data_IF_286411379640
#
_entry.id   IF_286411379640
#
_cell.length_a   1.000
_cell.length_b   1.000
_cell.length_c   1.000
_cell.angle_alpha   90.00
_cell.angle_beta   90.00
_cell.angle_gamma   90.00
#
_symmetry.space_group_name_H-M   'P 1'
#
loop_
_entity.id
_entity.type
_entity.pdbx_description
1 polymer ?
2 non-polymer ?
3 non-polymer ?
4 non-polymer ?
5 water ?
#
# COMPACT_ATOMS: atom_id res chain seq x y z
N UNK A 3 -4.10 20.54 -13.90
CA UNK A 3 -3.46 19.91 -15.10
C UNK A 3 -1.96 20.15 -15.05
N UNK A 4 -1.30 19.57 -14.04
CA UNK A 4 0.09 19.86 -13.72
C UNK A 4 1.12 19.22 -14.65
N UNK A 5 0.94 17.93 -14.96
CA UNK A 5 2.03 17.10 -15.55
C UNK A 5 2.50 17.40 -16.98
N UNK A 6 3.83 17.41 -17.16
CA UNK A 6 4.40 17.61 -18.49
C UNK A 6 4.55 16.35 -19.36
N UNK A 7 5.29 15.37 -18.88
CA UNK A 7 5.33 14.04 -19.48
C UNK A 7 4.26 13.21 -18.79
N UNK A 8 3.47 12.47 -19.58
CA UNK A 8 2.36 11.68 -19.07
C UNK A 8 2.81 10.28 -18.72
N UNK A 9 2.17 9.67 -17.74
CA UNK A 9 2.57 8.33 -17.29
C UNK A 9 1.35 7.43 -17.19
N UNK A 10 1.54 6.14 -17.47
CA UNK A 10 0.51 5.10 -17.26
C UNK A 10 1.05 3.92 -16.45
N UNK A 11 0.22 3.29 -15.64
CA UNK A 11 0.61 2.09 -14.93
C UNK A 11 1.26 1.04 -15.87
N UNK A 12 2.35 0.45 -15.44
CA UNK A 12 3.03 -0.60 -16.19
C UNK A 12 2.11 -1.78 -16.39
N UNK A 13 1.33 -2.06 -15.37
CA UNK A 13 0.51 -3.26 -15.28
C UNK A 13 -0.93 -2.91 -14.94
N UNK A 14 -1.89 -3.78 -15.26
CA UNK A 14 -3.28 -3.55 -14.84
C UNK A 14 -3.74 -2.15 -15.23
N UNK A 15 -3.26 -1.67 -16.36
CA UNK A 15 -3.49 -0.28 -16.77
C UNK A 15 -4.97 0.03 -16.96
N UNK A 16 -5.71 -0.91 -17.51
CA UNK A 16 -7.02 -0.60 -18.08
C UNK A 16 -8.17 -1.28 -17.34
N UNK A 17 -7.93 -1.64 -16.08
CA UNK A 17 -8.99 -2.28 -15.28
C UNK A 17 -10.28 -1.46 -15.32
N UNK A 18 -10.17 -0.14 -15.12
CA UNK A 18 -11.37 0.68 -14.98
C UNK A 18 -11.89 1.26 -16.29
N UNK A 19 -11.36 0.73 -17.37
CA UNK A 19 -11.93 0.86 -18.70
C UNK A 19 -12.74 -0.42 -18.95
N UNK A 20 -12.21 -1.57 -18.50
CA UNK A 20 -12.94 -2.84 -18.54
C UNK A 20 -14.17 -2.75 -17.62
N UNK A 21 -13.98 -2.32 -16.38
CA UNK A 21 -15.09 -2.23 -15.44
C UNK A 21 -15.78 -0.87 -15.62
N UNK A 22 -17.08 -0.81 -15.33
CA UNK A 22 -17.86 0.42 -15.54
C UNK A 22 -18.19 1.22 -14.28
N UNK A 23 -18.99 2.26 -14.49
CA UNK A 23 -19.46 3.18 -13.47
C UNK A 23 -19.97 2.54 -12.18
N UNK A 24 -20.67 1.43 -12.30
CA UNK A 24 -21.27 0.80 -11.13
C UNK A 24 -20.20 0.18 -10.21
N UNK A 25 -19.01 -0.08 -10.77
CA UNK A 25 -17.84 -0.55 -10.00
C UNK A 25 -17.01 0.58 -9.39
N UNK A 26 -16.65 1.59 -10.19
CA UNK A 26 -15.69 2.60 -9.72
C UNK A 26 -16.28 3.96 -9.33
N UNK A 27 -17.53 4.23 -9.70
CA UNK A 27 -18.07 5.57 -9.47
C UNK A 27 -18.68 5.69 -8.06
N UNK A 28 -17.81 5.89 -7.05
CA UNK A 28 -18.26 5.90 -5.66
C UNK A 28 -19.13 7.12 -5.29
N UNK A 29 -18.85 8.27 -5.92
CA UNK A 29 -19.62 9.50 -5.68
C UNK A 29 -21.13 9.36 -5.93
N UNK A 30 -21.50 8.54 -6.90
CA UNK A 30 -22.91 8.27 -7.19
C UNK A 30 -23.36 6.92 -6.64
N UNK A 31 -23.03 6.68 -5.38
CA UNK A 31 -23.67 5.62 -4.62
C UNK A 31 -24.45 6.32 -3.51
N UNK A 32 -25.44 5.63 -2.96
CA UNK A 32 -26.14 6.10 -1.77
C UNK A 32 -25.87 5.04 -0.70
N UNK A 33 -25.33 5.46 0.45
CA UNK A 33 -24.96 4.53 1.53
C UNK A 33 -26.21 4.02 2.26
N UNK A 34 -26.41 2.69 2.26
CA UNK A 34 -27.55 2.08 2.94
C UNK A 34 -27.26 1.84 4.43
N UNK A 35 -27.29 2.91 5.23
CA UNK A 35 -26.95 2.79 6.66
C UNK A 35 -27.92 1.87 7.38
N UNK A 36 -27.43 1.11 8.35
CA UNK A 36 -28.29 0.43 9.32
C UNK A 36 -28.68 1.48 10.35
N UNK A 37 -29.98 1.60 10.61
CA UNK A 37 -30.51 2.61 11.54
C UNK A 37 -30.02 2.45 12.98
N UNK A 38 -29.58 1.24 13.34
CA UNK A 38 -29.25 0.89 14.73
C UNK A 38 -27.94 0.12 14.90
N UNK A 39 -27.26 0.33 16.05
CA UNK A 39 -26.15 -0.51 16.51
C UNK A 39 -26.69 -1.66 17.40
N UNK A 40 -27.98 -1.95 17.25
CA UNK A 40 -28.68 -2.94 18.08
C UNK A 40 -28.15 -4.36 17.91
N UNK A 41 -27.61 -4.66 16.72
CA UNK A 41 -27.00 -5.97 16.43
C UNK A 41 -25.62 -6.20 17.09
N UNK A 42 -25.09 -5.17 17.73
CA UNK A 42 -23.73 -5.19 18.23
C UNK A 42 -23.62 -4.74 19.69
N UNK A 43 -22.69 -5.34 20.42
CA UNK A 43 -22.33 -4.87 21.74
C UNK A 43 -20.93 -4.27 21.60
N UNK A 44 -20.82 -2.99 21.86
CA UNK A 44 -19.56 -2.29 21.69
C UNK A 44 -18.75 -2.30 22.96
N UNK A 45 -17.56 -2.87 22.91
CA UNK A 45 -16.69 -2.94 24.08
C UNK A 45 -15.64 -1.85 24.04
N UNK A 46 -14.41 -2.19 24.41
CA UNK A 46 -13.38 -1.19 24.61
C UNK A 46 -12.59 -0.81 23.34
N UNK A 47 -11.89 0.32 23.43
CA UNK A 47 -11.09 0.84 22.33
C UNK A 47 -9.87 -0.02 22.11
N UNK A 48 -9.59 -0.32 20.85
CA UNK A 48 -8.47 -1.17 20.49
C UNK A 48 -7.46 -0.47 19.57
N UNK A 49 -7.81 0.72 19.07
CA UNK A 49 -6.87 1.48 18.25
C UNK A 49 -7.45 2.80 17.79
N UNK A 50 -6.61 3.59 17.12
CA UNK A 50 -7.03 4.86 16.59
C UNK A 50 -6.15 5.27 15.41
N UNK A 51 -6.61 6.27 14.69
CA UNK A 51 -5.81 6.79 13.58
C UNK A 51 -6.26 8.20 13.30
N UNK A 52 -5.71 8.80 12.25
CA UNK A 52 -6.05 10.17 11.87
C UNK A 52 -7.55 10.34 11.62
N UNK A 53 -8.22 9.28 11.16
CA UNK A 53 -9.62 9.38 10.71
C UNK A 53 -10.65 8.64 11.57
N UNK A 54 -10.22 8.00 12.66
CA UNK A 54 -11.11 7.06 13.36
C UNK A 54 -10.68 6.76 14.77
N UNK A 55 -11.64 6.30 15.57
CA UNK A 55 -11.37 5.58 16.81
C UNK A 55 -12.02 4.21 16.62
N UNK A 56 -11.28 3.16 16.95
CA UNK A 56 -11.71 1.79 16.68
C UNK A 56 -11.91 1.00 17.97
N UNK A 57 -13.11 0.41 18.08
CA UNK A 57 -13.57 -0.33 19.24
C UNK A 57 -13.82 -1.80 18.95
N UNK A 58 -13.36 -2.66 19.87
CA UNK A 58 -13.68 -4.09 19.84
C UNK A 58 -15.16 -4.25 20.17
N UNK A 59 -15.77 -5.32 19.65
CA UNK A 59 -17.18 -5.61 19.88
C UNK A 59 -17.57 -7.05 19.54
N UNK A 60 -18.86 -7.35 19.70
CA UNK A 60 -19.41 -8.66 19.40
C UNK A 60 -20.62 -8.46 18.49
N UNK A 61 -20.67 -9.22 17.39
CA UNK A 61 -21.88 -9.32 16.55
C UNK A 61 -22.83 -10.33 17.25
N UNK A 62 -23.92 -9.82 17.82
CA UNK A 62 -24.77 -10.62 18.74
C UNK A 62 -25.48 -11.86 18.17
N UNK A 63 -25.98 -11.77 16.92
CA UNK A 63 -26.59 -12.93 16.24
C UNK A 63 -25.65 -14.17 16.19
N UNK A 64 -24.39 -13.96 15.78
CA UNK A 64 -23.45 -15.07 15.57
C UNK A 64 -22.40 -15.24 16.68
N UNK A 65 -22.31 -14.25 17.58
CA UNK A 65 -21.25 -14.13 18.61
C UNK A 65 -19.83 -13.95 18.04
N UNK A 66 -19.74 -13.56 16.78
CA UNK A 66 -18.43 -13.27 16.17
C UNK A 66 -17.90 -11.94 16.74
N UNK A 67 -16.65 -11.96 17.13
CA UNK A 67 -15.98 -10.79 17.65
C UNK A 67 -15.64 -9.89 16.45
N UNK A 68 -15.96 -8.61 16.56
CA UNK A 68 -15.73 -7.63 15.49
C UNK A 68 -14.99 -6.37 15.96
N UNK A 69 -14.69 -5.46 15.03
CA UNK A 69 -14.29 -4.10 15.40
C UNK A 69 -15.25 -3.12 14.75
N UNK A 70 -15.41 -1.98 15.39
CA UNK A 70 -16.24 -0.93 14.83
C UNK A 70 -15.40 0.36 14.69
N UNK A 71 -15.30 0.84 13.46
CA UNK A 71 -14.47 2.01 13.16
C UNK A 71 -15.40 3.22 13.08
N UNK A 72 -15.35 4.06 14.12
CA UNK A 72 -16.14 5.27 14.21
C UNK A 72 -15.41 6.36 13.45
N UNK A 73 -16.01 6.84 12.38
CA UNK A 73 -15.34 7.78 11.48
C UNK A 73 -15.46 9.20 11.98
N UNK A 74 -14.32 9.88 12.09
CA UNK A 74 -14.26 11.32 12.34
C UNK A 74 -14.82 12.12 11.17
N UNK A 75 -15.30 13.35 11.43
CA UNK A 75 -15.90 14.08 10.31
C UNK A 75 -14.91 14.26 9.14
N UNK A 76 -15.37 13.96 7.93
CA UNK A 76 -14.62 14.13 6.66
C UNK A 76 -15.65 14.41 5.59
N UNK A 77 -15.22 14.81 4.39
CA UNK A 77 -16.15 14.90 3.26
C UNK A 77 -16.86 13.56 3.07
N UNK A 78 -18.15 13.62 2.80
CA UNK A 78 -18.96 12.40 2.74
C UNK A 78 -18.53 11.45 1.62
N UNK A 79 -17.95 11.98 0.55
CA UNK A 79 -17.52 11.16 -0.58
C UNK A 79 -16.31 10.25 -0.24
N UNK A 80 -15.48 10.68 0.71
CA UNK A 80 -14.39 9.87 1.30
C UNK A 80 -14.97 8.64 2.01
N UNK A 81 -16.13 8.81 2.66
CA UNK A 81 -16.80 7.68 3.30
C UNK A 81 -17.39 6.73 2.26
N UNK A 82 -18.07 7.29 1.25
CA UNK A 82 -18.59 6.48 0.15
C UNK A 82 -17.46 5.72 -0.57
N UNK A 83 -16.30 6.35 -0.69
CA UNK A 83 -15.16 5.76 -1.37
C UNK A 83 -14.65 4.58 -0.58
N UNK A 84 -14.48 4.74 0.72
CA UNK A 84 -13.93 3.63 1.51
C UNK A 84 -14.87 2.43 1.42
N UNK A 85 -16.17 2.69 1.57
CA UNK A 85 -17.19 1.63 1.53
C UNK A 85 -17.21 0.92 0.18
N UNK A 86 -17.19 1.71 -0.90
CA UNK A 86 -17.22 1.14 -2.25
C UNK A 86 -16.00 0.24 -2.51
N UNK A 87 -14.81 0.72 -2.14
CA UNK A 87 -13.58 -0.03 -2.34
C UNK A 87 -13.63 -1.33 -1.55
N UNK A 88 -14.06 -1.25 -0.29
CA UNK A 88 -14.12 -2.44 0.59
C UNK A 88 -15.08 -3.49 0.04
N UNK A 89 -16.24 -3.03 -0.45
CA UNK A 89 -17.24 -3.96 -1.01
C UNK A 89 -16.82 -4.51 -2.40
N UNK A 90 -16.18 -3.69 -3.22
CA UNK A 90 -15.65 -4.20 -4.49
C UNK A 90 -14.67 -5.33 -4.20
N UNK A 91 -13.77 -5.11 -3.23
CA UNK A 91 -12.72 -6.09 -2.94
C UNK A 91 -13.27 -7.39 -2.31
N UNK A 92 -14.22 -7.28 -1.40
CA UNK A 92 -14.78 -8.48 -0.76
C UNK A 92 -15.81 -9.22 -1.62
N UNK A 93 -16.54 -8.50 -2.46
CA UNK A 93 -17.65 -9.09 -3.26
C UNK A 93 -17.29 -9.70 -4.60
N UNK A 94 -16.05 -9.54 -5.03
CA UNK A 94 -15.62 -10.14 -6.28
C UNK A 94 -15.75 -11.68 -6.20
N UNK A 95 -16.61 -12.23 -7.04
CA UNK A 95 -16.89 -13.67 -7.03
C UNK A 95 -15.66 -14.51 -7.41
N UNK A 96 -14.91 -14.08 -8.41
CA UNK A 96 -13.72 -14.79 -8.83
C UNK A 96 -12.55 -13.81 -8.85
N UNK A 97 -11.83 -13.69 -7.72
CA UNK A 97 -10.67 -12.79 -7.67
C UNK A 97 -9.70 -13.00 -8.84
N UNK A 98 -9.36 -11.94 -9.60
CA UNK A 98 -8.49 -12.12 -10.79
C UNK A 98 -7.15 -12.78 -10.48
N UNK A 99 -6.63 -12.61 -9.27
CA UNK A 99 -5.37 -13.23 -8.87
C UNK A 99 -5.47 -14.75 -8.60
N UNK A 100 -6.68 -15.31 -8.63
CA UNK A 100 -6.89 -16.78 -8.51
C UNK A 100 -6.92 -17.49 -9.87
N UNK A 101 -6.93 -16.70 -10.95
CA UNK A 101 -7.03 -17.21 -12.31
C UNK A 101 -5.64 -17.51 -12.86
N UNK A 102 -5.55 -18.37 -13.91
CA UNK A 102 -4.26 -18.62 -14.55
C UNK A 102 -3.65 -17.31 -15.07
N UNK A 103 -2.34 -17.14 -14.88
CA UNK A 103 -1.60 -15.93 -15.29
C UNK A 103 -1.63 -15.74 -16.82
N UNK A 104 -1.89 -14.53 -17.26
CA UNK A 104 -1.85 -14.17 -18.68
C UNK A 104 -0.92 -12.97 -18.94
N UNK A 105 0.32 -13.23 -19.32
CA UNK A 105 1.31 -12.14 -19.45
C UNK A 105 0.88 -10.94 -20.30
N UNK A 106 0.18 -11.22 -21.40
CA UNK A 106 -0.24 -10.17 -22.34
C UNK A 106 -1.37 -9.33 -21.74
N UNK A 107 -2.08 -9.90 -20.78
CA UNK A 107 -3.11 -9.15 -20.06
C UNK A 107 -2.54 -8.48 -18.81
N UNK A 108 -1.27 -8.73 -18.50
CA UNK A 108 -0.63 -8.20 -17.30
C UNK A 108 0.22 -6.96 -17.62
N UNK A 109 1.23 -7.14 -18.46
CA UNK A 109 2.07 -6.04 -18.93
C UNK A 109 1.33 -5.26 -20.02
N UNK A 110 0.46 -4.36 -19.61
CA UNK A 110 -0.46 -3.72 -20.54
C UNK A 110 0.06 -2.40 -21.09
N UNK A 111 1.03 -1.79 -20.42
CA UNK A 111 1.66 -0.58 -20.92
C UNK A 111 2.75 -0.98 -21.93
N UNK A 112 2.52 -0.65 -23.19
CA UNK A 112 3.34 -1.18 -24.27
C UNK A 112 4.35 -0.17 -24.84
N UNK A 113 4.64 0.88 -24.09
CA UNK A 113 5.68 1.83 -24.41
C UNK A 113 7.02 1.07 -24.32
N UNK A 114 7.86 1.20 -25.34
CA UNK A 114 9.15 0.50 -25.41
C UNK A 114 10.04 0.76 -24.19
N UNK A 115 10.07 1.99 -23.70
CA UNK A 115 10.91 2.32 -22.54
C UNK A 115 10.34 1.75 -21.23
N UNK A 116 9.03 1.49 -21.19
CA UNK A 116 8.42 0.90 -20.01
C UNK A 116 8.56 -0.63 -20.00
N UNK A 117 8.56 -1.24 -21.19
CA UNK A 117 8.77 -2.67 -21.32
C UNK A 117 10.16 -3.14 -20.89
N UNK A 118 11.15 -2.25 -20.94
CA UNK A 118 12.47 -2.62 -20.45
C UNK A 118 12.52 -2.90 -18.94
N UNK A 119 11.48 -2.51 -18.20
CA UNK A 119 11.48 -2.74 -16.75
C UNK A 119 10.90 -4.10 -16.36
N UNK A 120 10.45 -4.88 -17.35
CA UNK A 120 9.96 -6.23 -17.10
C UNK A 120 11.11 -7.02 -16.48
N UNK A 121 10.91 -7.61 -15.30
CA UNK A 121 12.01 -8.36 -14.71
C UNK A 121 12.07 -9.78 -15.30
N UNK A 122 13.28 -10.40 -15.29
CA UNK A 122 13.49 -11.80 -15.71
C UNK A 122 12.78 -12.83 -14.81
N UNK A 123 12.38 -12.41 -13.62
CA UNK A 123 11.69 -13.26 -12.67
C UNK A 123 10.33 -12.63 -12.36
N UNK A 124 9.34 -13.48 -12.05
CA UNK A 124 7.99 -13.06 -11.76
C UNK A 124 7.25 -14.22 -11.11
N UNK A 125 6.41 -13.91 -10.14
CA UNK A 125 5.58 -14.95 -9.54
C UNK A 125 4.34 -14.99 -10.41
N UNK A 126 4.15 -16.10 -11.11
CA UNK A 126 3.09 -16.23 -12.13
C UNK A 126 2.02 -17.28 -11.77
N UNK A 127 1.88 -17.58 -10.48
CA UNK A 127 0.96 -18.63 -10.05
C UNK A 127 -0.29 -17.95 -9.52
N UNK A 128 -1.46 -18.66 -9.52
CA UNK A 128 -2.65 -18.13 -8.84
C UNK A 128 -2.32 -18.02 -7.35
N UNK A 129 -2.95 -17.09 -6.64
CA UNK A 129 -2.70 -16.96 -5.20
C UNK A 129 -3.94 -16.45 -4.48
N UNK A 130 -3.95 -16.59 -3.15
CA UNK A 130 -5.10 -16.18 -2.32
C UNK A 130 -4.97 -14.78 -1.70
N UNK A 131 -4.29 -13.85 -2.37
CA UNK A 131 -4.17 -12.48 -1.86
C UNK A 131 -5.47 -11.79 -1.45
N UNK A 132 -6.56 -12.14 -2.12
CA UNK A 132 -7.86 -11.59 -1.76
C UNK A 132 -8.24 -11.92 -0.30
N UNK A 133 -7.71 -13.03 0.22
CA UNK A 133 -8.00 -13.45 1.60
C UNK A 133 -7.20 -12.67 2.62
N UNK A 134 -6.29 -11.80 2.17
CA UNK A 134 -5.51 -10.90 3.06
C UNK A 134 -6.06 -9.47 3.16
N UNK A 135 -7.19 -9.23 2.51
CA UNK A 135 -7.92 -7.96 2.60
C UNK A 135 -8.90 -8.05 3.77
N UNK A 136 -8.89 -7.05 4.66
CA UNK A 136 -9.86 -7.03 5.78
C UNK A 136 -11.28 -7.13 5.22
N UNK A 137 -12.18 -7.83 5.92
CA UNK A 137 -13.57 -7.93 5.49
C UNK A 137 -14.49 -6.96 6.21
N UNK A 138 -15.26 -6.22 5.43
CA UNK A 138 -16.26 -5.29 5.96
C UNK A 138 -17.54 -6.09 6.18
N UNK A 139 -18.12 -6.04 7.39
CA UNK A 139 -19.33 -6.81 7.66
C UNK A 139 -20.60 -5.97 7.65
N UNK A 140 -20.48 -4.70 8.02
CA UNK A 140 -21.68 -3.89 8.10
C UNK A 140 -21.35 -2.41 8.05
N UNK A 141 -22.37 -1.60 7.74
CA UNK A 141 -22.31 -0.14 7.84
C UNK A 141 -23.45 0.39 8.74
N UNK A 142 -23.08 1.15 9.78
CA UNK A 142 -24.04 1.55 10.80
C UNK A 142 -23.89 3.03 11.14
N UNK A 143 -25.01 3.65 11.52
CA UNK A 143 -25.02 5.04 11.96
C UNK A 143 -26.01 5.25 13.11
N UNK A 144 -25.48 5.48 14.31
CA UNK A 144 -26.30 5.81 15.48
C UNK A 144 -27.20 7.01 15.18
N UNK A 145 -28.51 6.85 15.43
CA UNK A 145 -29.52 7.88 15.17
C UNK A 145 -29.32 9.14 16.03
N UNK A 146 -28.83 8.96 17.26
CA UNK A 146 -28.64 10.08 18.20
C UNK A 146 -27.29 10.79 18.04
N UNK A 147 -26.21 10.01 17.92
CA UNK A 147 -24.86 10.58 17.77
C UNK A 147 -24.48 10.88 16.31
N UNK A 148 -25.26 10.36 15.36
CA UNK A 148 -25.05 10.55 13.90
C UNK A 148 -23.66 10.11 13.37
N UNK A 149 -22.92 9.34 14.18
CA UNK A 149 -21.55 8.90 13.81
C UNK A 149 -21.56 7.75 12.79
N UNK A 150 -21.02 7.99 11.58
CA UNK A 150 -20.89 6.87 10.64
C UNK A 150 -19.89 5.84 11.18
N UNK A 151 -20.17 4.56 10.95
CA UNK A 151 -19.28 3.55 11.48
C UNK A 151 -19.26 2.30 10.62
N UNK A 152 -18.07 1.70 10.55
CA UNK A 152 -17.79 0.53 9.73
C UNK A 152 -17.43 -0.67 10.60
N UNK A 153 -18.15 -1.77 10.40
CA UNK A 153 -17.95 -2.99 11.17
C UNK A 153 -17.10 -3.97 10.36
N UNK A 154 -15.97 -4.38 10.93
CA UNK A 154 -15.01 -5.26 10.28
C UNK A 154 -14.74 -6.51 11.12
N UNK A 155 -14.32 -7.56 10.41
CA UNK A 155 -13.51 -8.64 10.95
C UNK A 155 -12.52 -8.14 12.00
N UNK A 156 -12.51 -8.78 13.17
CA UNK A 156 -11.50 -8.50 14.20
C UNK A 156 -10.18 -9.23 13.93
N UNK A 157 -9.06 -8.53 14.08
CA UNK A 157 -7.75 -9.18 14.09
C UNK A 157 -7.02 -8.89 15.41
N UNK A 158 -6.45 -9.93 16.00
CA UNK A 158 -5.73 -9.84 17.27
C UNK A 158 -4.32 -9.35 17.03
N UNK A 159 -4.15 -8.03 17.04
CA UNK A 159 -2.94 -7.40 16.54
C UNK A 159 -2.17 -6.74 17.67
N UNK A 160 -0.85 -6.79 17.57
CA UNK A 160 0.03 -6.10 18.50
C UNK A 160 0.74 -4.99 17.73
N UNK A 161 0.92 -3.83 18.35
CA UNK A 161 1.69 -2.74 17.74
C UNK A 161 3.01 -3.20 17.15
N UNK A 162 3.30 -2.78 15.92
CA UNK A 162 4.52 -3.18 15.22
C UNK A 162 5.82 -2.86 15.96
N UNK A 163 5.80 -1.85 16.83
CA UNK A 163 7.03 -1.46 17.53
C UNK A 163 7.35 -2.47 18.65
N UNK A 164 6.35 -3.24 19.04
CA UNK A 164 6.48 -4.40 19.93
C UNK A 164 6.79 -5.67 19.14
N UNK A 165 5.94 -5.99 18.14
CA UNK A 165 6.12 -7.23 17.38
C UNK A 165 7.35 -7.30 16.47
N UNK A 166 7.57 -6.27 15.64
CA UNK A 166 8.57 -6.38 14.55
C UNK A 166 9.98 -6.70 15.02
N UNK A 167 10.45 -6.11 16.15
CA UNK A 167 11.79 -6.52 16.67
C UNK A 167 11.93 -8.01 17.06
N UNK A 168 10.81 -8.68 17.33
CA UNK A 168 10.80 -10.13 17.63
C UNK A 168 10.85 -11.05 16.39
N UNK A 169 10.58 -10.51 15.21
CA UNK A 169 10.42 -11.38 14.04
C UNK A 169 11.75 -11.88 13.52
N UNK A 170 11.80 -13.17 13.13
CA UNK A 170 12.99 -13.74 12.51
C UNK A 170 13.03 -13.33 11.05
N UNK A 171 14.18 -13.48 10.41
CA UNK A 171 14.32 -13.32 8.96
C UNK A 171 13.19 -14.03 8.20
N UNK A 172 13.02 -15.32 8.44
CA UNK A 172 11.99 -16.12 7.75
C UNK A 172 10.56 -15.62 7.97
N UNK A 173 10.29 -15.11 9.17
CA UNK A 173 8.96 -14.57 9.48
C UNK A 173 8.70 -13.24 8.73
N UNK A 174 9.74 -12.42 8.59
CA UNK A 174 9.59 -11.17 7.83
C UNK A 174 9.30 -11.51 6.37
N UNK A 175 10.08 -12.44 5.80
CA UNK A 175 9.83 -12.93 4.45
C UNK A 175 8.41 -13.43 4.29
N UNK A 176 7.93 -14.23 5.24
CA UNK A 176 6.55 -14.72 5.21
C UNK A 176 5.49 -13.61 5.17
N UNK A 177 5.56 -12.70 6.14
CA UNK A 177 4.55 -11.66 6.25
C UNK A 177 4.59 -10.69 5.08
N UNK A 178 5.79 -10.35 4.62
CA UNK A 178 5.90 -9.36 3.55
C UNK A 178 5.41 -9.99 2.23
N UNK A 179 5.58 -11.30 2.09
CA UNK A 179 4.99 -12.03 0.96
C UNK A 179 3.46 -11.98 0.99
N UNK A 180 2.88 -12.18 2.19
CA UNK A 180 1.43 -12.05 2.40
C UNK A 180 0.93 -10.65 1.99
N UNK A 181 1.67 -9.60 2.38
CA UNK A 181 1.32 -8.22 2.03
C UNK A 181 1.35 -8.01 0.51
N UNK A 182 2.39 -8.53 -0.16
CA UNK A 182 2.46 -8.45 -1.61
C UNK A 182 1.28 -9.12 -2.33
N UNK A 183 0.80 -10.24 -1.79
CA UNK A 183 -0.35 -10.91 -2.37
C UNK A 183 -1.56 -10.01 -2.27
N UNK A 184 -1.76 -9.39 -1.10
CA UNK A 184 -2.88 -8.45 -0.95
C UNK A 184 -2.78 -7.30 -1.95
N UNK A 185 -1.59 -6.75 -2.11
CA UNK A 185 -1.39 -5.62 -3.04
C UNK A 185 -1.61 -6.05 -4.52
N UNK A 186 -1.08 -7.21 -4.88
CA UNK A 186 -1.27 -7.72 -6.24
C UNK A 186 -2.78 -7.84 -6.52
N UNK A 187 -3.55 -8.28 -5.53
CA UNK A 187 -4.98 -8.44 -5.68
C UNK A 187 -5.70 -7.11 -5.82
N UNK A 188 -5.45 -6.16 -4.91
CA UNK A 188 -6.17 -4.91 -5.05
C UNK A 188 -5.75 -4.14 -6.33
N UNK A 189 -4.47 -4.23 -6.70
CA UNK A 189 -4.04 -3.67 -7.98
C UNK A 189 -4.74 -4.32 -9.18
N UNK A 190 -4.96 -5.64 -9.12
CA UNK A 190 -5.63 -6.36 -10.19
C UNK A 190 -7.08 -5.95 -10.30
N UNK A 191 -7.59 -5.42 -9.19
CA UNK A 191 -8.93 -4.89 -9.09
C UNK A 191 -8.98 -3.38 -9.40
N UNK A 192 -7.88 -2.82 -9.90
CA UNK A 192 -7.84 -1.41 -10.36
C UNK A 192 -7.86 -0.39 -9.23
N UNK A 193 -7.30 -0.78 -8.09
CA UNK A 193 -7.31 0.02 -6.87
C UNK A 193 -5.90 0.19 -6.32
N UNK A 194 -5.52 1.44 -6.00
CA UNK A 194 -4.31 1.78 -5.27
C UNK A 194 -4.69 1.98 -3.79
N UNK A 195 -3.97 1.34 -2.86
CA UNK A 195 -4.24 1.55 -1.42
C UNK A 195 -3.81 2.95 -0.94
N UNK A 196 -2.59 3.34 -1.30
CA UNK A 196 -2.05 4.68 -0.98
C UNK A 196 -1.80 4.96 0.52
N UNK A 197 -1.87 3.96 1.41
CA UNK A 197 -1.50 4.23 2.80
C UNK A 197 -0.88 3.00 3.42
N UNK A 198 0.00 2.35 2.65
CA UNK A 198 0.64 1.13 3.10
C UNK A 198 1.68 1.54 4.13
N UNK A 199 1.50 1.00 5.33
CA UNK A 199 2.41 1.18 6.49
C UNK A 199 2.05 0.23 7.61
N UNK A 200 2.97 0.02 8.58
CA UNK A 200 2.75 -0.97 9.64
C UNK A 200 1.41 -0.85 10.37
N UNK A 201 0.97 0.38 10.69
CA UNK A 201 -0.26 0.56 11.46
C UNK A 201 -1.48 0.12 10.67
N UNK A 202 -1.32 -0.02 9.36
CA UNK A 202 -2.41 -0.45 8.48
C UNK A 202 -2.29 -1.92 8.03
N UNK A 203 -1.39 -2.66 8.68
CA UNK A 203 -1.15 -4.08 8.41
C UNK A 203 -1.38 -4.83 9.73
N UNK A 204 -2.56 -5.43 9.89
CA UNK A 204 -2.87 -6.20 11.09
C UNK A 204 -2.23 -7.57 10.97
N UNK A 205 -1.54 -7.99 12.04
CA UNK A 205 -0.88 -9.30 12.07
C UNK A 205 -1.29 -10.01 13.37
N UNK A 206 -1.86 -11.22 13.27
CA UNK A 206 -2.08 -12.08 14.45
C UNK A 206 -0.98 -13.13 14.42
N UNK A 207 0.09 -12.89 15.18
CA UNK A 207 1.32 -13.63 14.94
C UNK A 207 1.17 -15.14 15.21
N UNK A 208 0.41 -15.47 16.25
CA UNK A 208 0.25 -16.87 16.64
C UNK A 208 -0.54 -17.66 15.61
N UNK A 209 -1.41 -16.98 14.85
CA UNK A 209 -2.14 -17.59 13.74
C UNK A 209 -1.49 -17.34 12.35
N UNK A 210 -0.29 -16.78 12.35
CA UNK A 210 0.42 -16.38 11.13
C UNK A 210 -0.56 -15.69 10.15
N UNK A 211 -1.39 -14.79 10.67
CA UNK A 211 -2.48 -14.19 9.92
C UNK A 211 -2.22 -12.71 9.67
N UNK A 212 -2.29 -12.29 8.40
CA UNK A 212 -2.06 -10.89 7.99
C UNK A 212 -3.27 -10.32 7.26
N UNK A 213 -3.71 -9.13 7.68
CA UNK A 213 -4.74 -8.40 6.98
C UNK A 213 -4.33 -6.96 6.68
N UNK A 214 -4.58 -6.56 5.43
CA UNK A 214 -4.35 -5.18 5.01
C UNK A 214 -5.65 -4.42 5.26
N UNK A 215 -5.57 -3.40 6.10
CA UNK A 215 -6.75 -2.65 6.53
C UNK A 215 -6.63 -1.20 6.06
N UNK A 216 -7.57 -0.35 6.48
CA UNK A 216 -7.54 1.08 6.27
C UNK A 216 -7.56 1.45 4.80
N UNK A 217 -8.75 1.35 4.23
CA UNK A 217 -8.96 1.56 2.82
C UNK A 217 -9.52 2.98 2.59
N UNK A 218 -9.41 3.84 3.61
CA UNK A 218 -9.99 5.20 3.59
C UNK A 218 -9.31 6.23 2.71
N UNK A 219 -8.05 5.95 2.33
CA UNK A 219 -7.36 6.76 1.36
C UNK A 219 -7.22 6.10 -0.02
N UNK A 220 -7.73 4.87 -0.19
CA UNK A 220 -7.56 4.14 -1.45
C UNK A 220 -8.32 4.82 -2.60
N UNK A 221 -7.90 4.60 -3.84
CA UNK A 221 -8.57 5.27 -4.96
C UNK A 221 -8.53 4.35 -6.16
N UNK A 222 -9.49 4.48 -7.06
CA UNK A 222 -9.51 3.73 -8.30
C UNK A 222 -8.51 4.31 -9.27
N UNK A 223 -7.75 3.43 -9.92
CA UNK A 223 -6.81 3.86 -10.93
C UNK A 223 -7.51 4.06 -12.29
N UNK A 224 -7.44 5.30 -12.80
CA UNK A 224 -7.93 5.66 -14.15
C UNK A 224 -6.74 6.21 -14.95
N UNK A 225 -6.58 5.72 -16.18
CA UNK A 225 -5.44 6.06 -17.02
C UNK A 225 -5.34 7.57 -17.21
N UNK A 226 -4.14 8.09 -16.96
CA UNK A 226 -3.86 9.53 -17.09
C UNK A 226 -4.65 10.45 -16.16
N UNK A 227 -5.25 9.92 -15.09
CA UNK A 227 -5.86 10.79 -14.09
C UNK A 227 -4.76 11.44 -13.23
N UNK A 228 -4.98 12.69 -12.84
CA UNK A 228 -4.08 13.43 -11.97
C UNK A 228 -4.71 13.45 -10.58
N UNK A 229 -4.03 12.82 -9.62
CA UNK A 229 -4.54 12.58 -8.28
C UNK A 229 -3.94 13.61 -7.32
N UNK A 230 -4.64 13.83 -6.21
CA UNK A 230 -4.09 14.62 -5.09
C UNK A 230 -2.84 13.93 -4.55
N UNK A 231 -1.84 14.71 -4.19
CA UNK A 231 -0.57 14.16 -3.71
C UNK A 231 -0.50 14.18 -2.17
N UNK A 232 -1.44 14.90 -1.56
CA UNK A 232 -1.52 15.04 -0.10
C UNK A 232 -2.24 13.85 0.52
N UNK A 233 -1.69 12.65 0.34
CA UNK A 233 -2.30 11.41 0.83
C UNK A 233 -1.15 10.61 1.46
N UNK A 234 -1.44 9.47 2.08
CA UNK A 234 -0.46 8.73 2.87
C UNK A 234 0.08 9.62 3.99
N UNK A 235 1.10 9.14 4.68
CA UNK A 235 1.69 9.88 5.77
C UNK A 235 3.09 10.29 5.33
N UNK A 236 3.60 11.38 5.89
CA UNK A 236 4.93 11.91 5.51
C UNK A 236 6.00 10.83 5.28
N UNK A 237 6.21 9.94 6.25
CA UNK A 237 7.36 9.03 6.20
C UNK A 237 7.31 8.01 5.08
N UNK A 238 6.11 7.76 4.57
CA UNK A 238 5.90 6.72 3.56
C UNK A 238 5.62 7.29 2.17
N UNK A 239 5.65 8.62 2.03
CA UNK A 239 5.30 9.30 0.78
C UNK A 239 6.33 9.02 -0.28
N UNK A 240 5.90 8.52 -1.43
CA UNK A 240 6.85 8.33 -2.54
C UNK A 240 7.35 9.66 -3.10
N UNK A 241 8.48 9.62 -3.82
CA UNK A 241 8.99 10.85 -4.43
C UNK A 241 7.98 11.58 -5.33
N UNK A 242 7.12 10.83 -6.03
CA UNK A 242 6.07 11.44 -6.85
C UNK A 242 5.14 12.35 -6.02
N UNK A 243 4.88 11.98 -4.78
CA UNK A 243 3.96 12.82 -4.02
C UNK A 243 4.66 14.09 -3.59
N UNK A 244 5.95 13.99 -3.27
CA UNK A 244 6.71 15.12 -2.76
C UNK A 244 7.01 16.15 -3.87
N UNK A 245 7.24 15.68 -5.10
CA UNK A 245 7.58 16.58 -6.20
C UNK A 245 6.33 17.00 -6.98
N UNK A 246 5.18 16.52 -6.53
CA UNK A 246 3.90 16.88 -7.09
C UNK A 246 3.73 16.34 -8.50
N UNK A 247 4.20 15.11 -8.76
CA UNK A 247 3.90 14.37 -10.01
C UNK A 247 2.57 13.62 -9.80
N UNK A 248 1.47 14.21 -10.30
CA UNK A 248 0.12 13.78 -9.95
C UNK A 248 -0.38 12.54 -10.70
N UNK A 249 0.29 12.19 -11.79
CA UNK A 249 -0.16 11.09 -12.66
C UNK A 249 0.47 9.77 -12.25
N UNK A 250 0.28 9.41 -10.98
CA UNK A 250 0.92 8.23 -10.42
C UNK A 250 -0.04 7.03 -10.46
N UNK A 251 0.42 5.88 -9.99
CA UNK A 251 -0.34 4.62 -10.13
C UNK A 251 -0.05 3.63 -8.98
N UNK A 252 -0.30 2.35 -9.20
CA UNK A 252 -0.15 1.32 -8.17
C UNK A 252 1.25 1.25 -7.57
N UNK A 253 2.24 1.63 -8.38
CA UNK A 253 3.65 1.65 -7.98
C UNK A 253 3.93 2.50 -6.74
N UNK A 254 3.06 3.49 -6.46
CA UNK A 254 3.14 4.21 -5.18
C UNK A 254 3.10 3.24 -3.97
N UNK A 255 2.23 2.23 -4.03
CA UNK A 255 2.17 1.25 -2.95
C UNK A 255 3.50 0.48 -2.83
N UNK A 256 4.22 0.32 -3.93
CA UNK A 256 5.45 -0.48 -3.84
C UNK A 256 6.61 0.31 -3.24
N UNK A 257 6.57 1.66 -3.42
CA UNK A 257 7.52 2.50 -2.69
C UNK A 257 7.27 2.39 -1.19
N UNK A 258 6.01 2.50 -0.80
CA UNK A 258 5.61 2.33 0.62
C UNK A 258 5.99 0.99 1.22
N UNK A 259 5.69 -0.08 0.48
CA UNK A 259 6.11 -1.42 0.84
C UNK A 259 7.63 -1.46 1.05
N UNK A 260 8.38 -0.89 0.10
CA UNK A 260 9.84 -0.85 0.19
C UNK A 260 10.37 -0.09 1.39
N UNK A 261 9.73 1.05 1.72
CA UNK A 261 10.13 1.87 2.85
C UNK A 261 9.83 1.14 4.20
N UNK A 262 8.64 0.55 4.31
CA UNK A 262 8.31 -0.39 5.40
C UNK A 262 9.34 -1.54 5.49
N UNK A 263 9.68 -2.15 4.37
CA UNK A 263 10.65 -3.22 4.36
C UNK A 263 12.06 -2.77 4.80
N UNK A 264 12.50 -1.64 4.27
CA UNK A 264 13.80 -1.09 4.60
C UNK A 264 13.91 -0.82 6.12
N UNK A 265 12.82 -0.32 6.72
CA UNK A 265 12.80 -0.11 8.16
C UNK A 265 12.99 -1.41 8.95
N UNK A 266 12.31 -2.48 8.55
CA UNK A 266 12.36 -3.77 9.25
C UNK A 266 13.74 -4.42 9.14
N UNK A 267 14.30 -4.32 7.95
CA UNK A 267 15.56 -5.01 7.62
C UNK A 267 16.74 -4.30 8.25
N UNK A 268 16.76 -2.98 8.17
CA UNK A 268 17.87 -2.21 8.72
C UNK A 268 17.64 -1.71 10.16
N UNK A 269 16.46 -1.95 10.70
CA UNK A 269 16.11 -1.48 12.06
C UNK A 269 16.39 0.02 12.24
N UNK A 270 15.87 0.81 11.31
CA UNK A 270 15.86 2.25 11.46
C UNK A 270 14.44 2.70 11.15
N UNK A 271 13.78 3.21 12.19
CA UNK A 271 12.36 3.41 12.15
C UNK A 271 11.97 4.85 12.50
N UNK A 272 11.25 5.55 11.59
CA UNK A 272 10.95 5.16 10.19
C UNK A 272 12.22 5.29 9.38
N UNK A 273 12.26 4.64 8.22
CA UNK A 273 13.50 4.63 7.45
C UNK A 273 13.88 6.00 6.82
N UNK A 274 12.90 6.71 6.27
CA UNK A 274 13.11 8.08 5.78
C UNK A 274 12.40 8.99 6.76
N UNK A 275 13.15 9.52 7.74
CA UNK A 275 12.57 10.25 8.89
C UNK A 275 12.57 11.79 8.70
N UNK A 276 11.72 12.32 7.84
CA UNK A 276 11.71 13.78 7.62
C UNK A 276 11.12 14.55 8.79
N UNK A 277 11.68 15.73 9.07
CA UNK A 277 11.22 16.61 10.16
C UNK A 277 10.17 17.62 9.67
N UNK A 278 9.95 17.61 8.36
CA UNK A 278 8.92 18.41 7.69
C UNK A 278 8.75 17.81 6.29
N UNK A 279 7.72 18.26 5.59
CA UNK A 279 7.50 17.91 4.20
C UNK A 279 8.74 18.11 3.33
N UNK A 280 9.31 19.30 3.45
CA UNK A 280 10.54 19.64 2.76
C UNK A 280 11.64 18.64 3.10
N UNK A 281 11.89 18.47 4.39
CA UNK A 281 12.98 17.63 4.85
C UNK A 281 12.72 16.14 4.55
N UNK A 282 11.46 15.75 4.41
CA UNK A 282 11.17 14.38 3.96
C UNK A 282 11.88 14.05 2.64
N UNK A 283 11.79 14.96 1.65
CA UNK A 283 12.47 14.72 0.37
C UNK A 283 13.98 14.70 0.53
N UNK A 284 14.49 15.61 1.36
CA UNK A 284 15.92 15.62 1.69
C UNK A 284 16.38 14.29 2.27
N UNK A 285 15.62 13.71 3.20
CA UNK A 285 16.00 12.41 3.76
C UNK A 285 16.09 11.30 2.68
N UNK A 286 15.20 11.35 1.70
CA UNK A 286 15.23 10.39 0.58
C UNK A 286 16.44 10.61 -0.31
N UNK A 287 16.66 11.88 -0.68
CA UNK A 287 17.75 12.16 -1.62
C UNK A 287 19.12 11.91 -0.96
N UNK A 288 19.22 12.17 0.35
CA UNK A 288 20.43 11.84 1.14
C UNK A 288 20.83 10.39 0.97
N UNK A 289 19.84 9.52 0.69
CA UNK A 289 20.06 8.11 0.49
C UNK A 289 20.26 7.72 -0.98
N UNK A 290 19.30 8.08 -1.84
CA UNK A 290 19.35 7.64 -3.23
C UNK A 290 20.26 8.51 -4.10
N UNK A 291 20.62 9.70 -3.60
CA UNK A 291 21.56 10.54 -4.31
C UNK A 291 20.91 11.57 -5.23
N UNK A 292 21.63 12.64 -5.47
CA UNK A 292 21.15 13.78 -6.25
C UNK A 292 21.14 13.43 -7.74
N UNK A 293 22.13 12.65 -8.17
CA UNK A 293 22.32 12.33 -9.56
C UNK A 293 21.08 11.65 -10.17
N UNK A 294 20.61 10.57 -9.56
CA UNK A 294 19.42 9.90 -10.07
C UNK A 294 18.16 10.73 -9.89
N UNK A 295 18.16 11.59 -8.86
CA UNK A 295 17.01 12.47 -8.60
C UNK A 295 16.81 13.41 -9.79
N UNK A 296 17.90 14.02 -10.26
CA UNK A 296 17.87 14.95 -11.42
C UNK A 296 17.57 14.22 -12.71
N UNK A 297 18.10 13.01 -12.90
CA UNK A 297 17.70 12.23 -14.08
C UNK A 297 16.18 11.99 -14.09
N UNK A 298 15.61 11.76 -12.92
CA UNK A 298 14.18 11.51 -12.77
C UNK A 298 13.36 12.75 -13.08
N UNK A 299 13.76 13.90 -12.54
CA UNK A 299 13.08 15.16 -12.85
C UNK A 299 13.15 15.47 -14.35
N UNK A 300 14.28 15.17 -14.97
CA UNK A 300 14.45 15.38 -16.40
C UNK A 300 13.54 14.43 -17.22
N UNK A 301 13.54 13.15 -16.86
CA UNK A 301 12.70 12.16 -17.53
C UNK A 301 11.24 12.61 -17.68
N UNK A 302 10.66 13.17 -16.61
CA UNK A 302 9.24 13.57 -16.61
C UNK A 302 9.04 15.06 -16.77
N UNK A 303 10.15 15.78 -16.98
CA UNK A 303 10.12 17.26 -17.05
C UNK A 303 9.30 17.86 -15.93
N UNK A 304 9.72 17.57 -14.71
CA UNK A 304 9.05 18.00 -13.49
C UNK A 304 9.63 19.36 -13.08
N UNK A 305 8.80 20.35 -12.83
CA UNK A 305 9.37 21.55 -12.21
C UNK A 305 9.26 21.39 -10.69
N UNK A 306 10.41 21.36 -10.03
CA UNK A 306 10.48 21.14 -8.59
C UNK A 306 9.66 22.19 -7.82
N UNK A 307 8.82 21.77 -6.84
CA UNK A 307 8.20 22.86 -6.05
C UNK A 307 9.27 23.77 -5.41
N UNK A 308 8.89 25.04 -5.24
CA UNK A 308 9.77 26.10 -4.73
C UNK A 308 10.58 25.72 -3.48
N UNK A 309 9.95 24.99 -2.55
CA UNK A 309 10.58 24.68 -1.25
C UNK A 309 11.86 23.85 -1.31
N UNK A 310 12.11 23.18 -2.45
CA UNK A 310 13.21 22.23 -2.51
C UNK A 310 14.49 22.79 -3.11
N UNK A 311 14.51 24.10 -3.33
CA UNK A 311 15.67 24.76 -3.93
C UNK A 311 16.87 24.95 -2.99
N UNK A 312 16.64 24.79 -1.68
CA UNK A 312 17.73 24.85 -0.70
C UNK A 312 18.38 23.48 -0.42
N UNK A 313 18.01 22.48 -1.21
CA UNK A 313 18.63 21.13 -1.13
C UNK A 313 20.07 21.13 -1.61
N UNK A 314 20.95 20.57 -0.79
CA UNK A 314 22.36 20.37 -1.17
C UNK A 314 22.55 19.15 -2.10
N UNK A 315 23.75 19.05 -2.67
CA UNK A 315 24.17 17.95 -3.51
C UNK A 315 24.50 16.73 -2.62
N UNK A 316 23.91 15.58 -2.89
CA UNK A 316 24.20 14.36 -2.12
C UNK A 316 24.71 13.22 -2.96
N UNK A 317 25.77 12.58 -2.48
CA UNK A 317 26.27 11.38 -3.11
C UNK A 317 25.42 10.24 -2.57
N UNK A 318 25.01 9.34 -3.47
CA UNK A 318 24.26 8.14 -3.11
C UNK A 318 24.91 7.39 -1.94
N UNK A 319 24.10 6.96 -0.99
CA UNK A 319 24.53 6.05 0.08
C UNK A 319 24.35 4.60 -0.36
N UNK A 320 25.44 3.85 -0.54
CA UNK A 320 25.20 2.43 -0.80
C UNK A 320 24.40 1.77 0.35
N UNK A 321 23.50 0.85 0.00
CA UNK A 321 22.73 0.10 1.01
C UNK A 321 23.57 -0.61 2.07
N UNK A 322 24.74 -1.10 1.65
CA UNK A 322 25.72 -1.75 2.53
C UNK A 322 25.98 -0.92 3.78
N UNK A 323 25.91 0.40 3.63
CA UNK A 323 26.22 1.31 4.72
C UNK A 323 25.16 1.25 5.83
N UNK A 324 23.99 0.69 5.55
CA UNK A 324 22.97 0.52 6.59
C UNK A 324 23.14 -0.76 7.42
N UNK A 325 24.01 -1.66 6.97
CA UNK A 325 24.30 -2.91 7.70
C UNK A 325 25.16 -2.64 8.96
N UNK A 326 24.75 -3.21 10.08
CA UNK A 326 25.55 -3.18 11.30
C UNK A 326 25.24 -4.45 12.10
N UNK A 327 25.96 -4.69 13.20
CA UNK A 327 25.81 -5.96 13.95
C UNK A 327 24.43 -6.12 14.58
N UNK A 328 23.74 -5.01 14.81
CA UNK A 328 22.38 -5.09 15.32
C UNK A 328 21.40 -5.70 14.32
N UNK A 329 21.64 -5.48 13.02
CA UNK A 329 20.66 -5.86 11.98
C UNK A 329 21.13 -6.93 10.98
N UNK A 330 22.41 -7.35 11.09
CA UNK A 330 23.05 -8.14 10.02
C UNK A 330 22.36 -9.48 9.82
N UNK A 331 21.68 -9.97 10.87
CA UNK A 331 20.89 -11.19 10.76
C UNK A 331 19.71 -11.07 9.78
N UNK A 332 19.35 -9.83 9.41
CA UNK A 332 18.22 -9.56 8.49
C UNK A 332 18.68 -8.94 7.18
N UNK A 333 19.78 -8.20 7.26
CA UNK A 333 20.31 -7.40 6.17
C UNK A 333 21.53 -7.99 5.49
N UNK A 334 22.13 -9.02 6.09
CA UNK A 334 23.45 -9.50 5.67
C UNK A 334 23.50 -10.51 4.52
N UNK A 335 22.65 -10.31 3.51
CA UNK A 335 22.68 -11.12 2.29
C UNK A 335 22.36 -10.23 1.07
N UNK A 336 22.85 -10.65 -0.08
CA UNK A 336 22.73 -9.88 -1.31
C UNK A 336 21.28 -9.76 -1.78
N UNK A 337 20.48 -10.78 -1.50
CA UNK A 337 19.10 -10.85 -1.95
C UNK A 337 18.22 -9.72 -1.39
N UNK A 338 18.31 -9.48 -0.08
CA UNK A 338 17.46 -8.45 0.53
C UNK A 338 17.85 -7.06 0.05
N UNK A 339 19.15 -6.84 -0.09
CA UNK A 339 19.66 -5.54 -0.57
C UNK A 339 19.18 -5.30 -2.02
N UNK A 340 19.28 -6.31 -2.87
CA UNK A 340 18.81 -6.14 -4.25
C UNK A 340 17.29 -5.89 -4.31
N UNK A 341 16.54 -6.57 -3.45
CA UNK A 341 15.10 -6.35 -3.35
C UNK A 341 14.76 -4.89 -2.96
N UNK A 342 15.29 -4.44 -1.84
CA UNK A 342 15.14 -3.07 -1.41
C UNK A 342 15.56 -2.09 -2.54
N UNK A 343 16.71 -2.34 -3.17
CA UNK A 343 17.21 -1.46 -4.22
C UNK A 343 16.23 -1.32 -5.41
N UNK A 344 15.48 -2.39 -5.67
CA UNK A 344 14.60 -2.43 -6.82
C UNK A 344 13.20 -1.93 -6.51
N UNK A 345 12.94 -1.66 -5.22
CA UNK A 345 11.67 -1.10 -4.78
C UNK A 345 11.77 0.41 -4.61
N UNK A 346 12.89 0.82 -4.02
CA UNK A 346 13.10 2.20 -3.66
C UNK A 346 13.84 2.93 -4.77
N UNK A 347 13.08 3.29 -5.80
CA UNK A 347 13.55 3.98 -6.99
C UNK A 347 12.71 5.25 -7.15
N UNK A 348 13.36 6.37 -7.50
CA UNK A 348 12.68 7.61 -7.81
C UNK A 348 11.59 7.43 -8.89
N UNK A 349 12.00 6.88 -10.03
CA UNK A 349 11.10 6.67 -11.14
C UNK A 349 10.14 5.53 -10.76
N UNK A 350 8.87 5.87 -10.60
CA UNK A 350 7.84 4.87 -10.26
C UNK A 350 7.74 3.72 -11.28
N UNK A 351 7.98 4.03 -12.56
CA UNK A 351 7.96 2.99 -13.60
C UNK A 351 9.04 1.95 -13.38
N UNK A 352 10.17 2.35 -12.80
CA UNK A 352 11.31 1.44 -12.55
C UNK A 352 11.06 0.39 -11.48
N UNK A 353 10.21 0.72 -10.51
CA UNK A 353 9.94 -0.18 -9.39
C UNK A 353 9.30 -1.51 -9.82
N UNK A 354 9.72 -2.56 -9.11
CA UNK A 354 9.08 -3.84 -9.19
C UNK A 354 7.59 -3.67 -9.00
N UNK A 355 6.82 -4.45 -9.76
CA UNK A 355 5.41 -4.66 -9.46
C UNK A 355 5.29 -5.69 -8.33
N UNK A 356 4.11 -5.80 -7.72
CA UNK A 356 3.88 -6.80 -6.68
C UNK A 356 4.25 -8.21 -7.16
N UNK A 357 3.82 -8.59 -8.36
CA UNK A 357 4.12 -9.94 -8.88
C UNK A 357 5.59 -10.17 -9.12
N UNK A 358 6.28 -9.15 -9.64
CA UNK A 358 7.73 -9.22 -9.79
C UNK A 358 8.42 -9.35 -8.43
N UNK A 359 7.96 -8.54 -7.48
CA UNK A 359 8.56 -8.60 -6.15
C UNK A 359 8.39 -10.01 -5.56
N UNK A 360 7.20 -10.57 -5.69
CA UNK A 360 6.92 -11.95 -5.22
C UNK A 360 7.81 -13.02 -5.86
N UNK A 361 8.23 -12.83 -7.10
CA UNK A 361 9.15 -13.79 -7.74
C UNK A 361 10.61 -13.48 -7.48
N UNK A 362 10.91 -12.47 -6.65
CA UNK A 362 12.31 -12.14 -6.37
C UNK A 362 13.00 -13.28 -5.55
N UNK A 363 14.31 -13.56 -5.82
CA UNK A 363 15.02 -14.61 -5.03
C UNK A 363 14.80 -14.56 -3.51
N UNK A 364 14.70 -13.37 -2.94
CA UNK A 364 14.55 -13.24 -1.47
C UNK A 364 13.36 -14.04 -0.96
N UNK A 365 12.34 -14.21 -1.80
CA UNK A 365 11.18 -14.99 -1.38
C UNK A 365 11.25 -16.48 -1.76
N UNK A 366 12.36 -16.93 -2.34
CA UNK A 366 12.49 -18.38 -2.65
C UNK A 366 12.09 -19.29 -1.45
N UNK A 367 12.65 -19.08 -0.25
CA UNK A 367 12.28 -19.99 0.86
C UNK A 367 10.78 -19.99 1.18
N UNK A 368 10.09 -18.88 0.88
CA UNK A 368 8.63 -18.83 1.07
C UNK A 368 7.91 -19.56 -0.08
N UNK A 369 8.36 -19.30 -1.31
CA UNK A 369 7.74 -19.95 -2.48
C UNK A 369 7.91 -21.48 -2.42
N UNK A 370 9.11 -21.93 -2.04
CA UNK A 370 9.43 -23.33 -1.80
C UNK A 370 8.36 -24.07 -0.98
N UNK A 371 7.81 -23.37 0.01
CA UNK A 371 6.86 -23.97 0.94
C UNK A 371 5.40 -23.87 0.50
N UNK A 372 5.13 -23.34 -0.70
CA UNK A 372 3.73 -23.17 -1.13
C UNK A 372 3.08 -24.51 -1.52
N UNK A 373 3.77 -25.26 -2.37
CA UNK A 373 3.35 -26.58 -2.82
C UNK A 373 3.50 -27.62 -1.70
X LIG B 1 -4.73 6.04 9.36
X LIG B 1 -4.34 7.13 10.33
X LIG B 1 -5.43 6.61 8.13
X LIG B 1 -3.52 5.13 8.98
X LIG B 1 -7.49 5.36 10.21
X LIG B 1 -8.02 6.35 11.21
X LIG B 1 -8.06 5.54 8.78
X LIG B 1 -5.87 5.17 10.18
X LIG B 1 -7.66 2.43 10.57
X LIG B 1 -6.19 2.38 10.22
X LIG B 1 -8.66 1.68 9.72
X LIG B 1 -8.15 3.97 10.74
X LIG B 1 -7.86 1.95 12.10
X LIG B 1 -7.09 2.62 13.10
X LIG B 1 -6.43 1.58 14.00
X LIG B 1 -7.43 0.75 14.59
X LIG B 1 -5.55 0.63 13.24
X LIG B 1 -4.23 1.13 13.03
X LIG B 1 -5.54 -0.60 14.14
X LIG B 1 -4.61 -0.50 15.23
X LIG B 1 -6.93 -0.59 14.74
X LIG B 1 -7.72 -1.50 13.87
X LIG B 1 -8.36 -1.14 12.74
X LIG B 1 -8.98 -2.20 12.17
X LIG B 1 -8.74 -3.27 12.97
X LIG B 1 -9.14 -4.69 12.94
X LIG B 1 -9.92 -5.12 11.91
X LIG B 1 -8.72 -5.50 13.96
X LIG B 1 -7.92 -5.01 14.96
X LIG B 1 -7.54 -3.71 15.06
X LIG B 1 -7.92 -2.81 14.10
X LIG C 1 -4.86 3.66 9.55
X LIG D 1 1.47 -4.21 -8.76
X LIG E 1 24.54 6.69 8.24
X LIG E 1 23.12 7.08 8.36
X LIG E 1 25.40 7.65 8.97
X LIG E 1 24.76 5.33 8.78
X LIG E 1 24.87 6.69 6.79
X LIG F 1 1.33 6.55 18.61
X LIG F 1 0.36 7.15 17.66
X LIG F 1 1.21 7.22 19.92
X LIG F 1 0.97 5.13 18.80
X LIG F 1 2.69 6.73 18.04
X LIG G 1 -8.06 12.31 -1.71
X LIG G 1 -9.35 12.90 -2.11
X LIG G 1 -8.22 11.54 -0.46
X LIG G 1 -7.52 11.49 -2.80
X LIG G 1 -7.09 13.41 -1.47
X LIG H 1 -1.42 6.19 11.84
X LIG H 1 -1.98 7.28 12.69
X LIG H 1 0.04 6.13 11.99
X LIG H 1 -2.01 4.91 12.30
X LIG H 1 -1.78 6.51 10.45
X LIG I 1 3.56 17.31 6.53
X LIG I 1 3.39 18.22 5.38
X LIG I 1 3.98 18.09 7.72
X LIG I 1 2.29 16.61 6.79
X LIG I 1 4.64 16.33 6.24
X LIG J 1 24.99 -1.16 -2.56
X LIG J 1 23.94 -0.12 -2.66
X LIG J 1 25.36 -1.49 -1.15
X LIG J 1 24.48 -2.38 -3.23
X LIG J 1 26.21 -0.69 -3.26
#
# INVERSE_FOLDING_TARGET
GHMKCRVWSEARVYTNINKQRTEEYWDYENTVIDWSTNTKDYEIENKVGRGKYSEVFQGVKLDSKVKIVIKMLKPVKKKKIKREIKILTDLSNEKVPPTTLPFQKDQYYTNQKEDVLKFIRPYIFDQPHNGHANIIHLFDIIKDPISKTPALVFEYVDNVDFRILYPKLTDLEIRFYMFELLKALDYCHSMGIMHRDVKPHNVMIDHKNKKLRLIDWGLAEFYHVNMEYNVRVASRFFKGPELLVDYRMYDYSLDLWSFGTMLASMIFKREPFFHGTSNTDQLVKIVKVLGTSDFEKYLLKYEITLPREFYDMDQYIRKPWHRFINDGNKHLSGNDEIIDLIDNLLRYDHQERLTAKEAMGHPWFAPIREQIEK
ATP PG O1G O2G O3G PB O1B O2B O3B PA O1A O2A O3A O5' C5' C4' O4' C3' O3' C2' O2' C1' N9 C8 N7 C5 C6 N6 N1 C2 N3 C4
MG MG
MG MG
SO4 S O1 O2 O3 O4
SO4 S O1 O2 O3 O4
SO4 S O1 O2 O3 O4
SO4 S O1 O2 O3 O4
SO4 S O1 O2 O3 O4
SO4 S O1 O2 O3 O4
#
